data_IF_340297848421
#
_entry.id   IF_340297848421
#
_cell.length_a   1.000
_cell.length_b   1.000
_cell.length_c   1.000
_cell.angle_alpha   90.00
_cell.angle_beta   90.00
_cell.angle_gamma   90.00
#
_symmetry.space_group_name_H-M   'P 1'
#
loop_
_entity.id
_entity.type
_entity.pdbx_description
1 polymer ?
#
# COMPACT_ATOMS: atom_id res chain seq x y z
N UNK A 1 53.09 -17.45 9.87
CA UNK A 1 53.17 -16.46 8.67
C UNK A 1 51.74 -15.38 9.23
N UNK A 2 52.24 -14.02 9.14
CA UNK A 2 51.55 -12.68 9.34
C UNK A 2 50.89 -12.58 8.50
N UNK A 3 49.54 -12.49 8.84
CA UNK A 3 48.05 -11.94 8.33
C UNK A 3 48.62 -9.86 7.73
N UNK A 4 47.97 -9.36 7.42
CA UNK A 4 48.14 -7.82 7.15
C UNK A 4 46.68 -7.95 7.93
N UNK A 5 46.76 -6.58 8.05
CA UNK A 5 44.96 -6.14 8.43
C UNK A 5 44.10 -5.93 7.21
N UNK A 6 44.75 -5.80 6.57
CA UNK A 6 43.84 -5.57 4.96
C UNK A 6 43.39 -6.74 5.12
N UNK A 7 43.65 -7.69 5.30
CA UNK A 7 43.33 -9.35 4.47
C UNK A 7 42.20 -9.79 5.67
N UNK A 8 42.43 -9.43 6.59
CA UNK A 8 41.66 -9.70 8.08
C UNK A 8 40.31 -9.03 7.81
N UNK A 9 40.19 -7.69 7.05
CA UNK A 9 38.90 -6.77 6.45
C UNK A 9 38.22 -7.21 5.42
N UNK A 10 39.20 -7.81 4.22
CA UNK A 10 38.61 -8.82 3.61
C UNK A 10 37.73 -9.99 3.69
N UNK A 11 38.43 -10.59 4.51
CA UNK A 11 37.96 -11.92 5.23
C UNK A 11 36.78 -11.92 6.03
N UNK A 12 36.21 -11.04 6.77
CA UNK A 12 35.21 -10.27 7.41
C UNK A 12 33.84 -9.77 6.54
N UNK A 13 34.32 -9.71 5.68
CA UNK A 13 32.93 -9.19 5.13
C UNK A 13 32.13 -9.53 3.67
N UNK A 14 32.03 -10.87 3.82
CA UNK A 14 31.11 -11.46 3.03
C UNK A 14 29.72 -11.67 2.89
N UNK A 15 29.18 -10.03 3.26
CA UNK A 15 28.00 -9.62 3.12
C UNK A 15 28.32 -8.43 2.03
N UNK A 16 27.71 -8.32 0.70
CA UNK A 16 27.79 -6.69 -0.03
C UNK A 16 28.73 -6.60 -0.80
N UNK A 17 29.16 -8.33 -1.02
CA UNK A 17 30.13 -8.10 -2.67
C UNK A 17 28.98 -8.99 -3.72
N UNK A 18 28.31 -7.90 -4.43
CA UNK A 18 27.77 -8.99 -5.74
C UNK A 18 28.76 -9.31 -6.58
N UNK A 19 27.77 -10.85 -6.91
CA UNK A 19 28.79 -11.56 -8.04
C UNK A 19 29.50 -10.42 -9.01
N UNK A 20 30.35 -10.51 -9.82
CA UNK A 20 31.09 -10.00 -10.91
C UNK A 20 30.04 -9.86 -11.56
N UNK A 21 29.98 -8.68 -12.09
CA UNK A 21 28.71 -7.70 -13.03
C UNK A 21 27.26 -7.24 -11.92
N UNK A 22 27.52 -7.49 -10.87
CA UNK A 22 26.63 -7.22 -10.07
C UNK A 22 26.81 -5.58 -9.64
N UNK A 23 25.31 -4.91 -9.31
CA UNK A 23 25.70 -3.64 -8.99
C UNK A 23 25.35 -3.45 -7.63
N UNK A 24 26.23 -2.36 -7.29
CA UNK A 24 25.47 -1.68 -5.52
C UNK A 24 25.36 -0.59 -5.67
N UNK A 25 24.21 -0.06 -5.33
CA UNK A 25 23.51 0.79 -4.85
C UNK A 25 24.45 1.32 -3.06
N UNK A 26 24.46 2.86 -3.40
CA UNK A 26 24.95 3.16 -2.02
C UNK A 26 23.98 3.67 -1.06
N UNK A 27 24.19 2.71 0.53
CA UNK A 27 23.19 3.63 1.37
C UNK A 27 23.90 4.46 2.04
N UNK A 28 25.82 4.80 2.06
CA UNK A 28 26.70 5.62 2.39
C UNK A 28 27.48 5.62 1.33
N UNK A 29 28.13 6.55 1.41
CA UNK A 29 29.22 6.86 0.83
C UNK A 29 30.55 6.99 1.62
N UNK A 30 31.82 6.03 1.49
CA UNK A 30 32.74 6.23 2.69
C UNK A 30 33.96 6.45 1.65
N UNK A 31 34.64 6.92 2.62
CA UNK A 31 35.95 7.66 2.67
C UNK A 31 36.95 7.31 4.02
N UNK A 32 38.22 6.94 3.56
CA UNK A 32 39.36 6.81 4.66
C UNK A 32 39.24 8.07 5.38
N UNK A 33 39.33 9.27 5.29
CA UNK A 33 39.92 10.63 5.74
C UNK A 33 38.78 11.78 5.75
N UNK A 34 37.80 10.95 5.74
CA UNK A 34 36.40 12.21 6.07
C UNK A 34 35.33 11.26 6.25
N UNK A 35 34.13 12.44 7.27
CA UNK A 35 32.77 11.70 7.16
C UNK A 35 32.01 10.66 6.25
N UNK A 36 31.62 9.50 6.35
CA UNK A 36 30.44 9.06 5.62
C UNK A 36 29.41 10.26 5.56
N UNK A 37 28.80 9.51 3.72
CA UNK A 37 27.79 10.82 3.40
C UNK A 37 26.41 9.81 2.95
N UNK A 38 25.44 9.94 3.77
CA UNK A 38 24.46 9.02 3.55
C UNK A 38 23.34 9.36 2.28
N UNK A 39 22.83 8.01 1.39
CA UNK A 39 22.31 8.55 0.79
C UNK A 39 21.18 7.90 0.23
N UNK A 40 20.10 8.63 1.22
CA UNK A 40 18.78 8.56 1.31
C UNK A 40 17.94 7.83 -0.02
N UNK A 41 18.40 8.73 -1.13
CA UNK A 41 17.69 8.55 -2.45
C UNK A 41 18.67 7.34 -2.99
N UNK A 42 19.26 6.50 -2.36
CA UNK A 42 19.53 5.16 -3.06
C UNK A 42 18.44 4.45 -3.40
N UNK A 43 17.28 4.66 -2.91
CA UNK A 43 16.25 3.64 -3.10
C UNK A 43 15.63 4.03 -4.28
N UNK A 44 15.59 5.43 -4.53
CA UNK A 44 14.92 5.63 -6.05
C UNK A 44 15.55 5.37 -7.54
N UNK A 45 17.19 4.75 -6.89
CA UNK A 45 18.41 4.20 -8.16
C UNK A 45 17.98 2.89 -8.46
N UNK A 46 17.94 2.08 -7.10
CA UNK A 46 17.84 1.18 -6.90
C UNK A 46 16.49 0.45 -8.18
N UNK A 47 15.12 1.40 -7.41
CA UNK A 47 14.23 1.01 -7.90
C UNK A 47 13.93 1.57 -9.68
N UNK A 48 14.74 2.48 -10.07
CA UNK A 48 15.20 2.89 -11.24
C UNK A 48 16.12 1.66 -12.30
N UNK A 49 17.40 1.13 -11.94
CA UNK A 49 18.04 0.13 -11.99
C UNK A 49 17.00 -1.16 -12.56
N UNK A 50 16.08 -1.26 -11.33
CA UNK A 50 15.12 -2.44 -11.73
C UNK A 50 14.15 -2.44 -12.88
N UNK A 51 13.49 -1.53 -12.85
CA UNK A 51 13.02 -0.71 -13.89
C UNK A 51 13.68 -1.25 -15.86
N UNK A 52 15.05 -0.84 -15.41
CA UNK A 52 15.94 -1.21 -16.72
C UNK A 52 16.48 -2.49 -16.61
N UNK A 53 16.19 -3.18 -15.80
CA UNK A 53 16.07 -4.55 -15.93
C UNK A 53 17.74 -5.11 -15.49
N UNK A 54 18.06 -4.42 -14.31
CA UNK A 54 19.48 -4.13 -14.24
C UNK A 54 19.23 -4.63 -12.60
N UNK A 55 19.91 -6.25 -11.73
CA UNK A 55 19.50 -6.63 -10.26
C UNK A 55 20.48 -5.42 -9.94
N UNK A 56 20.06 -4.85 -8.49
CA UNK A 56 21.04 -4.47 -7.60
C UNK A 56 20.48 -4.58 -6.36
N UNK A 57 22.06 -4.61 -5.49
CA UNK A 57 21.65 -4.23 -3.91
C UNK A 57 21.98 -3.14 -4.18
N UNK A 58 21.71 -2.74 -2.13
CA UNK A 58 21.89 -2.04 -1.65
C UNK A 58 23.12 -2.24 -0.42
N UNK A 59 24.03 -0.95 -0.10
CA UNK A 59 25.17 -1.29 0.74
C UNK A 59 25.95 0.20 1.00
N UNK A 60 26.80 -0.45 2.09
CA UNK A 60 28.25 1.26 2.06
C UNK A 60 29.15 0.86 0.66
N UNK A 61 28.99 2.12 -0.10
CA UNK A 61 30.08 2.10 -0.81
C UNK A 61 31.22 3.15 -0.72
N UNK A 62 32.46 2.29 -0.61
CA UNK A 62 33.70 2.83 -0.52
C UNK A 62 34.23 3.68 -1.53
N UNK A 63 34.58 4.98 -1.67
CA UNK A 63 34.82 5.79 -2.73
C UNK A 63 36.34 5.50 -3.14
N UNK A 64 37.50 4.84 -2.75
CA UNK A 64 38.41 4.28 -3.18
C UNK A 64 37.60 2.68 -4.05
N UNK A 65 37.48 2.54 -5.90
CA UNK A 65 37.47 1.94 -6.12
C UNK A 65 38.52 1.11 -6.69
N UNK A 66 38.21 -0.80 -6.60
CA UNK A 66 39.10 -1.56 -6.85
C UNK A 66 39.25 -1.19 -8.75
N UNK A 67 40.88 -1.43 -8.90
CA UNK A 67 40.83 -1.39 -10.79
C UNK A 67 40.16 -2.30 -11.09
N UNK A 68 39.28 -1.81 -12.17
CA UNK A 68 38.39 -2.42 -13.25
C UNK A 68 37.05 -1.89 -12.82
N UNK A 69 36.36 -1.32 -11.89
CA UNK A 69 34.86 -1.13 -11.76
C UNK A 69 34.87 0.18 -12.23
N UNK A 70 33.36 0.39 -12.37
CA UNK A 70 32.70 1.17 -13.02
C UNK A 70 32.17 2.14 -11.21
N UNK A 71 32.29 3.16 -10.90
CA UNK A 71 31.71 3.56 -10.12
C UNK A 71 30.86 5.15 -10.14
N UNK A 72 30.04 5.25 -10.04
CA UNK A 72 29.57 6.05 -10.30
C UNK A 72 29.02 7.14 -8.89
N UNK A 73 29.42 7.97 -8.63
CA UNK A 73 29.04 9.28 -7.06
C UNK A 73 29.09 10.11 -7.77
N UNK A 74 27.95 10.85 -6.86
CA UNK A 74 27.45 12.60 -6.77
C UNK A 74 27.38 12.55 -4.91
N UNK A 75 28.12 14.01 -4.99
CA UNK A 75 27.62 14.55 -3.77
C UNK A 75 27.08 15.76 -3.96
N UNK A 76 26.29 16.22 -3.31
CA UNK A 76 25.58 17.66 -3.32
C UNK A 76 24.89 17.98 -1.81
N UNK A 77 25.08 19.02 -1.44
CA UNK A 77 25.17 20.05 -0.63
C UNK A 77 23.41 20.41 -0.24
N UNK A 78 22.54 19.66 0.72
CA UNK A 78 21.32 19.81 1.02
C UNK A 78 21.28 20.61 2.54
N UNK A 79 21.31 21.70 2.56
CA UNK A 79 21.20 23.07 2.93
C UNK A 79 22.40 22.92 3.79
N UNK A 80 23.15 22.90 5.36
CA UNK A 80 24.00 22.47 5.62
C UNK A 80 24.40 20.78 6.06
N UNK A 81 23.65 20.29 5.48
CA UNK A 81 24.57 19.04 5.22
C UNK A 81 24.86 18.73 3.60
N UNK A 82 25.71 17.66 3.35
CA UNK A 82 26.26 16.81 2.38
C UNK A 82 25.28 15.43 2.49
N UNK A 83 24.67 15.27 1.42
CA UNK A 83 23.93 13.94 0.87
C UNK A 83 24.38 13.51 0.09
N UNK A 84 24.29 12.28 -0.73
CA UNK A 84 25.14 11.09 -1.82
C UNK A 84 23.96 10.37 -2.46
N UNK A 85 24.46 10.44 -3.78
CA UNK A 85 24.09 9.69 -4.56
C UNK A 85 24.79 8.59 -5.39
N UNK A 86 24.63 6.87 -5.18
CA UNK A 86 25.51 6.46 -6.02
C UNK A 86 25.61 4.97 -6.37
N UNK A 87 26.12 4.12 -7.42
CA UNK A 87 26.22 2.81 -7.66
C UNK A 87 27.90 2.61 -8.33
N UNK A 88 27.54 1.21 -8.16
CA UNK A 88 28.97 0.81 -8.32
C UNK A 88 28.65 -0.61 -9.19
N UNK A 89 29.52 -0.91 -10.01
CA UNK A 89 29.38 -2.21 -11.66
C UNK A 89 30.93 -3.07 -10.55
N UNK A 90 30.62 -4.15 -9.76
CA UNK A 90 31.71 -5.27 -9.43
C UNK A 90 32.25 -5.70 -10.87
N UNK A 91 33.83 -5.74 -10.57
CA UNK A 91 34.15 -6.39 -12.02
C UNK A 91 34.50 -5.92 -13.49
N UNK A 92 34.43 -6.31 -14.27
CA UNK A 92 34.77 -5.80 -15.48
C UNK A 92 33.23 -5.72 -16.65
N UNK A 93 32.52 -4.74 -16.61
CA UNK A 93 31.34 -4.92 -16.78
C UNK A 93 31.07 -4.83 -18.15
N UNK A 94 29.95 -5.16 -18.94
CA UNK A 94 29.51 -5.30 -19.91
C UNK A 94 29.32 -3.41 -20.54
N UNK A 95 29.31 -3.19 -21.69
CA UNK A 95 29.06 -1.91 -22.19
C UNK A 95 27.91 -1.30 -21.70
N UNK A 96 27.09 -2.41 -22.37
CA UNK A 96 25.26 -2.11 -22.14
C UNK A 96 24.65 -1.85 -20.45
N UNK A 97 26.09 -3.40 -19.33
CA UNK A 97 25.53 -2.74 -18.32
C UNK A 97 25.83 -1.33 -17.97
N UNK A 98 26.91 -0.91 -18.19
CA UNK A 98 27.22 0.18 -17.60
C UNK A 98 26.45 2.05 -18.47
N UNK A 99 26.07 1.48 -19.70
CA UNK A 99 24.95 2.18 -20.37
C UNK A 99 23.58 2.46 -19.39
N UNK A 100 23.32 1.34 -18.87
CA UNK A 100 22.28 1.25 -18.68
C UNK A 100 21.96 2.00 -16.79
N UNK A 101 23.78 1.60 -15.97
CA UNK A 101 23.73 1.86 -14.93
C UNK A 101 23.85 3.68 -15.03
N UNK A 102 24.52 4.51 -15.95
CA UNK A 102 24.87 5.69 -16.53
C UNK A 102 23.54 5.95 -16.35
N UNK A 103 22.37 5.71 -17.22
CA UNK A 103 21.33 6.06 -17.16
C UNK A 103 20.20 6.37 -16.00
N UNK A 104 20.51 4.89 -15.34
CA UNK A 104 19.72 5.25 -14.44
C UNK A 104 20.24 6.73 -13.14
N UNK A 105 21.50 6.60 -13.05
CA UNK A 105 22.05 7.60 -12.21
C UNK A 105 21.83 8.76 -12.84
N UNK A 106 21.52 9.02 -14.26
CA UNK A 106 21.71 10.39 -14.91
C UNK A 106 19.86 10.90 -14.50
N UNK A 107 19.06 9.58 -14.60
CA UNK A 107 17.59 10.09 -14.15
C UNK A 107 17.28 10.76 -13.19
N UNK A 108 17.69 9.83 -11.47
CA UNK A 108 18.22 10.84 -10.67
C UNK A 108 18.37 11.96 -10.11
N UNK A 109 19.78 11.66 -10.99
CA UNK A 109 20.60 13.13 -10.64
C UNK A 109 19.66 14.43 -11.32
N UNK A 110 19.00 14.24 -12.58
CA UNK A 110 18.10 15.15 -13.32
C UNK A 110 16.52 15.58 -12.35
N UNK A 111 16.43 14.83 -11.10
CA UNK A 111 15.80 15.30 -10.18
C UNK A 111 16.13 15.69 -8.85
N UNK A 112 17.34 15.88 -8.83
CA UNK A 112 18.48 16.65 -7.78
C UNK A 112 18.60 18.03 -7.83
N UNK A 113 18.81 18.77 -6.09
CA UNK A 113 18.70 20.16 -6.14
C UNK A 113 17.65 21.17 -6.44
N UNK A 114 16.43 20.78 -6.57
CA UNK A 114 15.42 21.03 -6.53
C UNK A 114 14.52 21.15 -4.92
N UNK A 115 14.52 22.13 -4.27
CA UNK A 115 14.29 22.37 -2.89
C UNK A 115 12.88 22.49 -3.03
N UNK A 116 12.05 21.02 -2.17
CA UNK A 116 10.91 20.72 -2.22
C UNK A 116 10.14 20.53 -0.57
N UNK A 117 8.48 21.37 -0.98
CA UNK A 117 7.43 21.04 0.08
C UNK A 117 6.83 19.84 0.06
N UNK A 118 6.77 18.78 0.78
CA UNK A 118 6.20 18.24 0.87
C UNK A 118 4.69 18.43 1.37
N UNK A 119 3.13 18.50 0.81
CA UNK A 119 2.00 18.64 1.53
C UNK A 119 1.91 17.24 1.63
N UNK A 120 1.91 16.80 3.03
CA UNK A 120 0.87 15.58 4.00
C UNK A 120 0.20 15.92 4.45
N UNK A 121 -0.66 14.55 3.57
CA UNK A 121 -2.23 14.73 3.84
C UNK A 121 -2.44 14.17 5.42
N UNK A 122 -3.74 14.48 6.47
CA UNK A 122 -4.00 14.02 7.57
C UNK A 122 -5.63 13.92 7.74
N UNK A 123 -6.13 12.93 7.91
CA UNK A 123 -5.62 11.64 8.16
C UNK A 123 -4.88 10.52 6.79
N UNK A 124 -4.12 9.77 7.23
CA UNK A 124 -3.49 9.02 5.82
C UNK A 124 -3.16 7.78 6.61
N UNK A 125 -2.61 6.23 5.55
CA UNK A 125 -2.07 5.02 6.40
C UNK A 125 -3.19 4.60 7.34
N UNK A 126 -2.53 3.70 7.86
CA UNK A 126 -4.11 2.34 8.47
C UNK A 126 -5.50 3.34 9.20
N UNK A 127 -6.23 2.70 9.01
CA UNK A 127 -7.51 2.57 10.08
C UNK A 127 -7.55 1.75 11.02
N UNK A 128 -8.52 2.01 11.66
CA UNK A 128 -8.86 1.04 13.15
C UNK A 128 -9.19 -0.36 12.46
N UNK A 129 -9.61 -0.90 11.58
CA UNK A 129 -10.35 -1.80 10.84
C UNK A 129 -8.87 -2.68 10.60
N UNK A 130 -7.97 -2.10 9.53
CA UNK A 130 -6.62 -2.59 9.38
C UNK A 130 -5.96 -2.87 10.64
N UNK A 131 -5.56 -2.13 11.51
CA UNK A 131 -4.77 -1.63 13.23
C UNK A 131 -4.69 -3.49 13.40
N UNK A 132 -6.65 -3.46 13.68
CA UNK A 132 -6.88 -4.77 14.03
C UNK A 132 -6.85 -5.92 13.48
N UNK A 133 -7.17 -5.88 12.27
CA UNK A 133 -6.55 -7.24 11.35
C UNK A 133 -4.95 -7.51 11.62
N UNK A 134 -4.59 -6.87 11.29
CA UNK A 134 -3.13 -7.10 11.87
C UNK A 134 -2.75 -7.62 13.44
N UNK A 135 -3.00 -7.14 14.11
CA UNK A 135 -2.76 -6.99 15.34
C UNK A 135 -3.28 -8.67 16.32
N UNK A 136 -4.58 -8.88 15.19
CA UNK A 136 -4.77 -9.98 15.42
C UNK A 136 -4.11 -11.67 14.68
N UNK A 137 -3.22 -11.04 13.64
CA UNK A 137 -2.74 -12.45 12.81
C UNK A 137 -1.68 -12.36 13.95
N UNK A 138 -0.67 -11.15 14.20
CA UNK A 138 0.09 -10.64 14.62
C UNK A 138 0.35 -11.35 16.21
N UNK A 139 -0.77 -11.35 17.33
CA UNK A 139 -0.83 -12.04 18.45
C UNK A 139 -0.87 -13.50 18.22
N UNK A 140 -1.61 -13.88 17.13
CA UNK A 140 -1.71 -15.23 16.89
C UNK A 140 -0.46 -16.25 16.94
N UNK A 141 0.52 -15.13 15.84
CA UNK A 141 1.68 -15.99 15.85
C UNK A 141 3.10 -16.05 16.89
N UNK A 142 2.90 -14.99 17.89
CA UNK A 142 3.14 -14.57 19.27
C UNK A 142 2.95 -15.63 19.84
N UNK A 143 1.58 -16.00 20.27
CA UNK A 143 1.24 -16.90 20.87
C UNK A 143 1.22 -18.39 20.43
N UNK A 144 1.07 -18.62 19.13
CA UNK A 144 1.00 -20.14 19.23
C UNK A 144 2.15 -20.83 17.78
N UNK A 145 3.03 -19.37 17.40
CA UNK A 145 4.25 -20.08 16.27
C UNK A 145 2.84 -19.72 15.09
N UNK A 146 3.96 -20.26 14.10
CA UNK A 146 3.74 -20.73 12.74
C UNK A 146 3.44 -22.46 12.53
N UNK A 147 2.06 -22.46 11.50
CA UNK A 147 1.40 -22.00 10.66
C UNK A 147 0.50 -21.06 11.15
N UNK A 148 0.12 -20.06 11.04
CA UNK A 148 -0.85 -19.14 11.08
C UNK A 148 -1.53 -18.83 9.73
N UNK A 149 -2.85 -19.30 9.45
CA UNK A 149 -3.12 -19.45 7.96
C UNK A 149 -4.25 -18.52 8.02
N UNK A 150 -4.26 -17.97 7.10
CA UNK A 150 -5.04 -16.35 6.88
C UNK A 150 -5.89 -16.62 5.36
N UNK A 151 -6.81 -16.96 5.06
CA UNK A 151 -7.58 -16.87 4.26
C UNK A 151 -8.07 -15.35 3.57
N UNK A 152 -7.28 -15.44 1.88
CA UNK A 152 -6.68 -14.05 1.38
C UNK A 152 -5.89 -13.47 2.14
N UNK A 153 -5.41 -12.18 1.56
CA UNK A 153 -4.49 -11.16 2.40
C UNK A 153 -5.55 -10.73 3.59
N UNK A 154 -4.75 -10.89 4.55
CA UNK A 154 -5.66 -9.93 6.09
C UNK A 154 -5.64 -8.73 5.84
N UNK A 155 -5.27 -7.64 5.06
CA UNK A 155 -5.26 -6.58 4.51
C UNK A 155 -4.35 -6.39 3.05
N UNK A 156 -4.91 -5.65 1.91
CA UNK A 156 -4.66 -5.37 0.51
C UNK A 156 -3.02 -4.26 0.65
N UNK A 157 -2.33 -5.04 1.42
CA UNK A 157 -0.73 -3.94 1.24
C UNK A 157 0.47 -5.01 1.32
N UNK A 158 1.24 -4.97 -0.10
CA UNK A 158 2.10 -6.09 0.06
C UNK A 158 3.56 -6.37 1.02
N UNK A 159 3.80 -5.07 1.68
CA UNK A 159 4.38 -4.90 2.64
C UNK A 159 4.07 -5.74 4.49
N UNK A 160 2.67 -5.59 4.59
CA UNK A 160 2.22 -6.03 5.70
C UNK A 160 1.90 -7.64 5.56
N UNK A 161 1.73 -8.03 4.11
CA UNK A 161 1.22 -9.46 3.61
C UNK A 161 2.95 -9.97 4.32
N UNK A 162 3.94 -9.48 3.18
CA UNK A 162 5.40 -9.97 3.04
C UNK A 162 5.95 -10.08 4.92
N UNK A 163 5.62 -8.91 5.73
CA UNK A 163 6.03 -9.11 7.46
C UNK A 163 5.47 -10.20 7.64
N UNK A 164 4.63 -10.74 7.76
CA UNK A 164 3.42 -11.27 8.67
C UNK A 164 4.51 -12.98 8.18
N UNK A 165 3.80 -13.55 6.12
CA UNK A 165 4.70 -14.25 6.02
C UNK A 165 5.86 -14.95 6.48
N UNK A 166 6.76 -13.69 6.82
CA UNK A 166 8.48 -14.02 7.37
C UNK A 166 8.32 -14.33 8.67
N UNK A 167 6.94 -13.68 9.63
CA UNK A 167 6.84 -14.53 11.30
C UNK A 167 6.19 -15.51 10.93
N UNK A 168 5.68 -16.13 10.06
CA UNK A 168 4.60 -17.70 9.49
C UNK A 168 4.03 -17.66 9.50
N UNK A 169 2.85 -16.50 9.13
CA UNK A 169 1.72 -16.24 8.25
C UNK A 169 1.58 -17.61 6.90
N UNK A 170 0.34 -18.12 6.80
CA UNK A 170 0.88 -18.96 5.43
C UNK A 170 -0.99 -18.03 4.82
N UNK A 171 -0.43 -17.26 3.46
CA UNK A 171 -1.84 -16.52 2.99
C UNK A 171 -2.41 -17.50 2.00
N UNK A 172 -4.01 -18.12 1.63
CA UNK A 172 -4.71 -19.20 1.16
C UNK A 172 -5.50 -18.36 0.32
N UNK A 173 -5.76 -18.81 -1.20
CA UNK A 173 -7.00 -18.11 -1.67
C UNK A 173 -8.25 -19.19 -1.19
N UNK A 174 -8.40 -20.49 -0.85
CA UNK A 174 -9.51 -21.32 -0.43
C UNK A 174 -9.40 -22.01 0.82
N UNK A 175 -10.34 -22.21 1.40
CA UNK A 175 -10.16 -22.99 2.68
C UNK A 175 -9.61 -24.55 2.54
N UNK A 176 -9.80 -25.58 1.13
CA UNK A 176 -9.27 -26.52 1.06
C UNK A 176 -7.57 -26.38 0.69
N UNK A 177 -6.57 -25.43 1.01
CA UNK A 177 -6.00 -25.27 1.10
C UNK A 177 -5.22 -25.53 2.15
N UNK A 178 -5.93 -24.97 3.80
CA UNK A 178 -5.69 -25.54 4.55
C UNK A 178 -5.87 -26.58 5.43
N UNK A 179 -4.54 -27.32 6.17
CA UNK A 179 -5.43 -28.54 6.98
C UNK A 179 -6.36 -28.24 7.87
N UNK A 180 -6.98 -29.75 7.95
CA UNK A 180 -7.84 -29.78 8.83
C UNK A 180 -7.84 -29.23 10.35
N UNK A 181 -8.57 -29.22 11.07
CA UNK A 181 -8.27 -28.58 12.86
C UNK A 181 -7.06 -27.46 12.62
N UNK A 182 -6.77 -26.79 12.05
CA UNK A 182 -5.81 -25.78 11.54
C UNK A 182 -6.34 -24.28 12.16
N UNK A 183 -5.18 -23.30 12.26
CA UNK A 183 -5.85 -22.17 13.05
C UNK A 183 -5.87 -21.34 11.43
N UNK A 184 -7.37 -20.43 11.49
CA UNK A 184 -7.41 -19.98 10.18
C UNK A 184 -8.25 -18.33 10.69
N UNK A 185 -7.40 -17.46 9.83
CA UNK A 185 -7.95 -15.90 10.30
C UNK A 185 -8.62 -15.32 8.74
N UNK A 186 -9.78 -15.27 9.42
CA UNK A 186 -10.57 -14.36 7.94
C UNK A 186 -10.24 -13.11 7.97
N UNK A 187 -9.84 -12.21 6.53
CA UNK A 187 -9.68 -11.15 6.10
C UNK A 187 -10.27 -10.10 6.69
N UNK A 188 -9.49 -8.94 6.85
CA UNK A 188 -10.52 -7.94 7.15
C UNK A 188 -12.05 -7.47 6.02
N UNK A 189 -11.91 -8.13 4.74
CA UNK A 189 -12.87 -7.22 4.02
C UNK A 189 -13.98 -8.60 4.53
N UNK A 190 -13.87 -9.47 5.25
CA UNK A 190 -14.77 -10.28 5.10
C UNK A 190 -15.17 -11.36 3.96
N UNK A 191 -16.15 -12.17 4.57
CA UNK A 191 -16.36 -13.34 4.15
C UNK A 191 -17.57 -14.26 3.91
N UNK A 192 -18.37 -14.84 2.95
CA UNK A 192 -19.75 -15.26 2.66
C UNK A 192 -19.96 -16.09 4.28
N UNK A 193 -21.18 -16.20 3.94
CA UNK A 193 -21.55 -17.40 4.64
C UNK A 193 -21.32 -18.54 4.27
N UNK A 194 -21.27 -18.75 3.15
CA UNK A 194 -20.86 -20.19 2.12
C UNK A 194 -19.69 -20.40 2.92
N UNK A 195 -18.26 -19.58 3.11
CA UNK A 195 -16.98 -19.77 3.53
C UNK A 195 -16.76 -20.35 4.67
N UNK A 196 -17.74 -19.63 5.59
CA UNK A 196 -17.87 -19.69 7.38
C UNK A 196 -18.48 -21.23 7.26
N UNK A 197 -19.63 -21.71 6.43
CA UNK A 197 -20.12 -22.92 6.84
C UNK A 197 -18.94 -24.31 6.33
N UNK A 198 -17.74 -23.59 5.02
CA UNK A 198 -17.11 -24.79 5.19
C UNK A 198 -16.08 -24.53 5.91
N UNK A 199 -15.73 -23.30 6.49
CA UNK A 199 -14.39 -23.85 7.89
C UNK A 199 -15.14 -24.44 8.38
N UNK A 200 -16.53 -24.67 9.36
CA UNK A 200 -17.01 -25.59 10.86
C UNK A 200 -16.86 -27.14 10.17
N UNK A 201 -17.77 -27.20 8.56
CA UNK A 201 -17.78 -28.75 8.30
C UNK A 201 -16.27 -28.91 7.85
N UNK A 202 -15.35 -28.24 7.83
CA UNK A 202 -13.33 -28.57 7.83
C UNK A 202 -12.85 -28.66 9.29
N UNK A 203 -13.97 -28.28 10.36
CA UNK A 203 -13.43 -27.86 11.52
C UNK A 203 -12.08 -27.24 12.13
N UNK A 204 -12.26 -26.46 11.37
CA UNK A 204 -11.40 -25.25 11.22
C UNK A 204 -11.22 -24.29 12.70
N UNK A 205 -10.12 -23.86 13.10
CA UNK A 205 -9.81 -22.97 14.19
C UNK A 205 -10.14 -21.92 13.92
N UNK A 206 -11.53 -21.13 13.28
CA UNK A 206 -11.70 -19.77 12.96
C UNK A 206 -11.41 -18.47 14.26
N UNK A 207 -10.58 -17.70 13.51
CA UNK A 207 -10.44 -16.24 14.22
C UNK A 207 -11.19 -15.34 13.03
N UNK A 208 -12.45 -14.18 13.10
CA UNK A 208 -13.15 -13.67 11.97
C UNK A 208 -11.55 -11.80 12.46
N UNK A 209 -11.25 -11.91 11.23
CA UNK A 209 -10.94 -10.15 11.87
C UNK A 209 -11.63 -9.62 10.55
N UNK A 210 -12.20 -9.65 10.00
CA UNK A 210 -14.04 -8.60 9.65
C UNK A 210 -13.45 -7.37 10.08
N UNK A 211 -13.67 -6.43 9.50
CA UNK A 211 -13.54 -4.84 9.94
C UNK A 211 -15.11 -4.83 10.53
N UNK A 212 -15.52 -4.33 11.43
CA UNK A 212 -16.88 -4.15 12.54
C UNK A 212 -17.34 -3.37 11.57
N UNK A 213 -17.29 -2.14 10.93
CA UNK A 213 -17.75 -1.69 9.58
C UNK A 213 -18.67 -2.59 8.35
N UNK A 214 -17.41 -3.39 7.80
CA UNK A 214 -17.93 -4.67 6.80
C UNK A 214 -18.84 -5.57 7.46
N UNK A 215 -18.70 -5.89 8.47
CA UNK A 215 -19.67 -6.79 9.13
C UNK A 215 -21.06 -5.96 9.48
N UNK A 216 -21.30 -4.60 9.20
CA UNK A 216 -22.49 -3.97 9.74
C UNK A 216 -23.27 -3.91 8.11
N UNK A 217 -22.85 -3.93 6.97
CA UNK A 217 -22.85 -3.91 5.94
C UNK A 217 -23.50 -5.57 5.94
N UNK A 218 -22.80 -6.53 6.01
CA UNK A 218 -23.40 -7.81 6.17
C UNK A 218 -24.65 -7.71 6.60
N UNK A 219 -24.94 -7.21 7.67
CA UNK A 219 -25.90 -7.75 8.36
C UNK A 219 -27.23 -6.48 7.88
N UNK A 220 -26.77 -5.51 7.19
CA UNK A 220 -28.00 -4.83 6.71
C UNK A 220 -28.16 -5.47 5.48
N UNK A 221 -27.27 -6.44 5.27
CA UNK A 221 -27.72 -6.76 3.62
C UNK A 221 -28.55 -8.23 3.97
N UNK A 222 -28.56 -9.28 5.46
CA UNK A 222 -29.74 -9.78 5.32
C UNK A 222 -30.72 -9.34 6.07
N UNK A 223 -30.93 -8.46 6.67
CA UNK A 223 -31.87 -7.30 7.29
C UNK A 223 -32.51 -6.75 5.92
N UNK A 224 -32.40 -6.52 5.23
CA UNK A 224 -32.97 -5.45 4.10
C UNK A 224 -33.49 -6.92 2.92
N UNK A 225 -32.94 -7.93 3.47
CA UNK A 225 -33.01 -8.99 2.17
C UNK A 225 -34.30 -10.05 3.28
N UNK A 226 -34.12 -9.82 4.38
CA UNK A 226 -35.39 -10.71 5.14
C UNK A 226 -36.75 -9.93 5.09
N UNK A 227 -36.75 -8.28 5.49
CA UNK A 227 -37.76 -7.83 4.98
C UNK A 227 -38.42 -7.73 3.74
N UNK A 228 -37.98 -8.49 2.63
CA UNK A 228 -38.22 -9.29 1.45
C UNK A 228 -37.97 -7.78 0.33
N UNK A 229 -36.81 -6.96 0.75
CA UNK A 229 -36.33 -5.69 -0.37
C UNK A 229 -35.58 -6.25 -1.44
N UNK A 230 -35.71 -5.75 -2.70
CA UNK A 230 -34.13 -5.84 -3.33
C UNK A 230 -32.92 -4.89 -2.58
N UNK A 231 -31.66 -5.89 -2.88
CA UNK A 231 -30.49 -5.67 -2.08
C UNK A 231 -29.50 -4.79 -3.06
N UNK A 232 -29.61 -3.25 -3.79
CA UNK A 232 -28.34 -3.02 -5.04
C UNK A 232 -27.51 -2.63 -3.92
N UNK A 233 -26.49 -3.59 -4.59
CA UNK A 233 -24.91 -3.65 -3.98
C UNK A 233 -24.11 -2.49 -4.40
N UNK A 234 -23.71 -1.56 -4.28
CA UNK A 234 -22.88 -0.84 -5.09
C UNK A 234 -21.51 -0.94 -4.80
N UNK A 235 -20.40 -1.39 -5.92
CA UNK A 235 -19.80 -1.72 -5.37
C UNK A 235 -18.65 -2.10 -6.72
N UNK A 236 -17.44 -2.94 -6.55
CA UNK A 236 -16.45 -3.37 -7.52
C UNK A 236 -16.78 -5.07 -7.97
N UNK A 237 -16.92 -5.72 -8.70
CA UNK A 237 -17.09 -6.88 -9.10
C UNK A 237 -15.92 -7.69 -9.13
N UNK A 238 -15.62 -8.73 -8.26
CA UNK A 238 -14.54 -9.79 -7.96
C UNK A 238 -13.93 -8.71 -6.60
N UNK A 239 -14.29 -7.96 -5.65
CA UNK A 239 -13.63 -7.37 -4.94
C UNK A 239 -14.21 -8.45 -3.99
N UNK A 240 -13.20 -8.74 -2.85
CA UNK A 240 -13.25 -9.37 -1.61
C UNK A 240 -14.73 -8.92 -0.81
N UNK A 241 -14.71 -7.94 -0.33
CA UNK A 241 -15.55 -7.48 0.39
C UNK A 241 -17.23 -7.59 -0.54
N UNK A 242 -16.95 -7.22 -1.36
CA UNK A 242 -18.40 -7.33 -2.43
C UNK A 242 -18.91 -8.80 -2.41
N UNK A 243 -18.21 -10.15 -2.48
CA UNK A 243 -17.85 -11.30 -3.05
C UNK A 243 -18.79 -11.76 -1.34
N UNK A 244 -18.07 -11.20 -0.10
CA UNK A 244 -18.47 -11.25 0.96
C UNK A 244 -19.98 -10.60 1.18
N UNK A 245 -20.29 -9.33 0.79
CA UNK A 245 -21.65 -8.80 1.07
C UNK A 245 -22.46 -10.21 -0.15
N UNK A 246 -22.33 -9.88 -0.91
CA UNK A 246 -23.36 -10.38 -1.92
C UNK A 246 -23.75 -11.98 -1.30
N UNK A 247 -22.93 -12.97 -0.74
CA UNK A 247 -23.19 -13.96 -0.34
C UNK A 247 -24.07 -14.09 1.00
N UNK A 248 -23.95 -12.58 1.58
CA UNK A 248 -25.21 -12.74 2.56
C UNK A 248 -26.53 -12.94 1.96
N UNK A 249 -26.66 -12.52 1.13
CA UNK A 249 -28.76 -12.51 0.22
C UNK A 249 -28.33 -12.54 -1.35
N UNK A 250 -27.70 -13.82 -1.65
CA UNK A 250 -27.15 -13.91 -3.31
C UNK A 250 -28.94 -13.55 -3.79
N UNK A 251 -29.61 -14.03 -3.25
CA UNK A 251 -31.20 -14.40 -3.84
C UNK A 251 -31.95 -12.47 -4.15
N UNK A 252 -31.65 -12.24 -3.33
CA UNK A 252 -31.68 -10.43 -3.21
C UNK A 252 -30.90 -9.93 -3.46
N UNK A 253 -29.91 -9.60 -3.75
CA UNK A 253 -28.57 -8.98 -3.98
C UNK A 253 -28.54 -9.02 -5.50
N UNK A 254 -27.93 -7.14 -6.62
CA UNK A 254 -27.77 -7.10 -7.72
C UNK A 254 -26.41 -5.99 -7.29
N UNK A 255 -25.23 -6.74 -7.82
CA UNK A 255 -24.28 -6.04 -8.09
C UNK A 255 -24.50 -4.19 -9.00
N UNK A 256 -23.88 -3.08 -8.82
CA UNK A 256 -23.79 -2.16 -9.58
C UNK A 256 -22.80 -1.52 -9.25
N UNK A 257 -21.85 -1.13 -10.23
CA UNK A 257 -20.81 -0.30 -10.41
C UNK A 257 -20.53 0.64 -10.96
N UNK A 258 -21.85 1.56 -11.79
CA UNK A 258 -22.01 2.45 -12.09
C UNK A 258 -23.20 3.28 -12.24
N UNK A 259 -23.24 4.59 -12.42
CA UNK A 259 -24.07 5.51 -12.95
C UNK A 259 -24.91 4.87 -14.16
N UNK A 260 -24.61 4.06 -14.80
CA UNK A 260 -24.51 3.73 -16.37
C UNK A 260 -25.39 2.08 -15.80
N UNK A 261 -24.98 1.51 -15.54
CA UNK A 261 -25.30 0.08 -14.73
C UNK A 261 -26.54 0.31 -13.52
N UNK A 262 -26.60 1.59 -13.05
CA UNK A 262 -27.57 2.03 -11.76
C UNK A 262 -28.94 2.17 -12.95
N UNK A 263 -28.73 3.11 -14.52
CA UNK A 263 -29.74 3.49 -15.40
C UNK A 263 -30.53 2.39 -15.59
N UNK A 264 -29.94 0.86 -15.70
CA UNK A 264 -30.74 0.00 -16.77
C UNK A 264 -30.70 -1.12 -15.80
N UNK A 265 -30.42 -1.10 -14.14
CA UNK A 265 -30.77 -2.25 -13.38
C UNK A 265 -32.17 -2.61 -13.35
N UNK A 266 -32.77 -3.88 -13.25
CA UNK A 266 -33.90 -4.73 -13.24
C UNK A 266 -34.26 -5.48 -11.87
N UNK A 267 -34.99 -5.10 -11.09
CA UNK A 267 -35.21 -5.12 -10.02
C UNK A 267 -36.83 -5.74 -9.92
N UNK A 268 -37.13 -6.78 -9.27
CA UNK A 268 -38.94 -7.47 -9.21
C UNK A 268 -39.97 -6.47 -8.92
N UNK A 269 -39.62 -5.44 -7.89
CA UNK A 269 -40.29 -4.57 -7.09
C UNK A 269 -40.03 -2.99 -6.98
N UNK A 270 -39.96 -2.06 -8.15
CA UNK A 270 -39.02 -1.07 -8.13
C UNK A 270 -39.87 0.04 -6.37
N UNK A 271 -40.59 -0.47 -6.28
CA UNK A 271 -41.08 0.07 -4.48
C UNK A 271 -40.29 -0.84 -3.94
N UNK A 272 -39.46 -1.77 -3.19
CA UNK A 272 -39.19 -2.28 -2.39
C UNK A 272 -37.39 -2.69 -2.51
N UNK A 273 -36.94 -1.59 -2.91
CA UNK A 273 -35.43 -1.53 -2.97
C UNK A 273 -34.68 -1.23 -1.81
N UNK A 274 -33.34 -1.75 -1.30
CA UNK A 274 -32.40 -0.97 -0.61
C UNK A 274 -31.33 -1.05 -0.93
N UNK A 275 -30.03 -0.10 -0.91
CA UNK A 275 -29.02 0.24 -1.45
C UNK A 275 -27.79 -0.08 -0.21
N UNK A 276 -26.97 -0.63 -0.86
CA UNK A 276 -25.72 -0.93 0.50
C UNK A 276 -24.58 -0.53 -0.58
N UNK A 277 -23.32 -0.21 0.17
CA UNK A 277 -22.25 0.61 -0.31
C UNK A 277 -20.90 -0.93 -0.09
N UNK A 278 -20.25 -0.71 -1.24
CA UNK A 278 -18.94 -1.07 -0.48
C UNK A 278 -18.38 0.09 0.18
N UNK A 279 -17.57 -0.07 1.31
CA UNK A 279 -16.93 0.66 2.41
C UNK A 279 -15.70 1.52 2.03
N UNK A 280 -15.12 1.19 0.53
CA UNK A 280 -14.05 1.84 0.48
C UNK A 280 -14.19 2.59 -0.85
N UNK A 281 -15.16 3.28 -1.69
CA UNK A 281 -15.50 3.64 -2.88
C UNK A 281 -15.74 4.81 -2.88
N UNK A 282 -15.13 5.52 -3.73
CA UNK A 282 -15.29 7.29 -3.89
C UNK A 282 -16.53 7.22 -3.64
N UNK A 283 -16.41 8.86 -2.64
CA UNK A 283 -17.75 9.26 -2.30
C UNK A 283 -18.84 10.28 -3.50
N UNK A 284 -17.99 11.23 -3.65
CA UNK A 284 -18.30 11.36 -5.50
C UNK A 284 -18.87 10.62 -6.21
N UNK A 285 -18.11 9.30 -6.85
CA UNK A 285 -19.24 8.85 -7.94
C UNK A 285 -19.97 8.00 -7.54
N UNK A 286 -20.16 7.78 -5.64
CA UNK A 286 -20.98 6.96 -5.12
C UNK A 286 -22.95 7.15 -5.02
N UNK A 287 -22.16 8.87 -4.57
CA UNK A 287 -23.58 9.86 -4.59
C UNK A 287 -23.99 9.76 -5.81
N UNK A 288 -23.46 9.85 -7.08
CA UNK A 288 -23.88 9.99 -8.72
C UNK A 288 -25.04 8.85 -8.37
N UNK A 289 -24.49 7.18 -8.32
CA UNK A 289 -25.08 6.11 -8.16
C UNK A 289 -26.20 6.09 -7.88
N UNK A 290 -26.23 7.03 -6.83
CA UNK A 290 -27.34 6.78 -5.46
C UNK A 290 -28.42 7.85 -5.71
N UNK A 291 -27.65 8.67 -6.76
CA UNK A 291 -28.42 9.77 -7.00
C UNK A 291 -29.75 9.14 -8.65
N UNK A 292 -28.99 8.32 -8.89
CA UNK A 292 -29.55 7.92 -10.39
C UNK A 292 -30.82 6.99 -9.82
N UNK A 293 -30.27 6.02 -8.83
CA UNK A 293 -30.96 5.17 -8.23
C UNK A 293 -32.15 5.35 -7.42
N UNK A 294 -32.10 6.97 -6.71
CA UNK A 294 -32.99 7.62 -6.28
C UNK A 294 -33.98 7.86 -7.42
N UNK A 295 -33.97 8.58 -8.27
CA UNK A 295 -34.85 8.78 -9.43
C UNK A 295 -35.31 7.52 -10.08
N UNK A 296 -34.83 6.55 -10.09
CA UNK A 296 -35.33 5.53 -10.88
C UNK A 296 -36.44 4.32 -9.58
N UNK A 297 -35.97 4.63 -8.56
CA UNK A 297 -36.74 4.47 -7.36
C UNK A 297 -37.28 5.03 -6.47
N UNK A 298 -38.04 5.67 -6.33
CA UNK A 298 -38.64 6.76 -5.23
C UNK A 298 -38.48 6.58 -4.06
N UNK A 299 -39.05 5.10 -3.54
CA UNK A 299 -39.06 4.60 -2.56
C UNK A 299 -37.68 3.98 -2.14
N UNK A 300 -36.43 4.14 -2.94
CA UNK A 300 -35.79 3.36 -2.76
C UNK A 300 -34.26 3.77 -1.00
N UNK A 301 -34.40 2.55 0.11
CA UNK A 301 -33.98 2.75 1.67
C UNK A 301 -32.58 2.73 1.07
N UNK A 302 -32.01 3.30 2.23
CA UNK A 302 -30.43 3.63 2.10
C UNK A 302 -30.11 2.60 3.60
N UNK A 303 -29.00 2.37 3.67
CA UNK A 303 -28.72 2.28 5.53
C UNK A 303 -28.66 3.34 6.05
N UNK A 304 -28.78 3.27 7.71
CA UNK A 304 -29.24 3.77 8.99
C UNK A 304 -28.05 4.93 8.82
N UNK A 305 -26.63 4.74 8.37
CA UNK A 305 -25.83 5.46 8.47
C UNK A 305 -24.98 5.12 7.11
N UNK A 306 -24.06 6.15 6.97
CA UNK A 306 -23.13 5.54 5.75
C UNK A 306 -22.39 4.14 5.32
N UNK A 307 -22.34 3.84 4.49
CA UNK A 307 -21.44 2.13 4.56
C UNK A 307 -20.10 2.90 3.55
N UNK A 308 -19.65 3.47 3.20
CA UNK A 308 -18.61 4.19 3.14
C UNK A 308 -18.31 4.83 4.11
N UNK A 309 -16.70 4.16 4.62
CA UNK A 309 -16.35 4.07 6.10
C UNK A 309 -15.56 5.70 6.77
N UNK A 310 -16.17 5.89 7.69
CA UNK A 310 -14.99 7.24 8.20
C UNK A 310 -13.75 7.53 7.50
N UNK A 311 -12.59 6.07 7.40
CA UNK A 311 -11.29 5.83 6.97
C UNK A 311 -11.14 6.57 5.44
N UNK A 312 -12.43 5.83 4.84
CA UNK A 312 -12.30 6.05 2.78
C UNK A 312 -12.92 7.54 3.15
N UNK A 313 -13.39 8.08 3.65
CA UNK A 313 -14.17 9.65 3.59
C UNK A 313 -12.93 10.24 3.96
N UNK A 314 -12.69 10.62 4.80
CA UNK A 314 -11.49 11.42 5.44
C UNK A 314 -10.20 11.35 4.83
N UNK A 315 -9.42 10.13 4.14
CA UNK A 315 -8.76 10.17 3.53
C UNK A 315 -8.86 10.77 2.13
N UNK A 316 -9.88 10.70 1.37
CA UNK A 316 -10.61 11.26 0.24
C UNK A 316 -10.03 13.17 0.87
N UNK A 317 -11.04 13.46 1.17
CA UNK A 317 -10.91 14.69 2.36
C UNK A 317 -9.65 15.05 2.50
N UNK A 318 -8.84 15.00 3.12
CA UNK A 318 -7.10 15.30 3.13
C UNK A 318 -6.55 14.89 1.63
N UNK A 319 -7.03 14.23 0.93
CA UNK A 319 -6.18 14.49 -0.66
C UNK A 319 -6.88 16.02 -0.90
N UNK A 320 -7.94 15.85 -1.40
CA UNK A 320 -8.63 16.71 -1.86
C UNK A 320 -7.77 18.83 -1.43
N UNK A 321 -7.68 18.60 -0.23
CA UNK A 321 -7.47 18.93 0.68
C UNK A 321 -5.40 19.74 0.13
N UNK A 322 -4.96 18.62 -0.53
CA UNK A 322 -3.68 19.09 -0.80
C UNK A 322 -3.60 18.82 -2.49
N UNK A 323 -4.34 18.45 -3.17
CA UNK A 323 -4.33 18.02 -4.29
C UNK A 323 -4.27 19.18 -5.14
N UNK A 324 -4.88 20.15 -6.00
CA UNK A 324 -4.94 21.59 -6.16
C UNK A 324 -3.28 22.19 -6.22
N UNK A 325 -3.01 21.99 -4.60
CA UNK A 325 -1.63 22.95 -4.31
C UNK A 325 -0.19 21.98 -4.80
N UNK A 326 -0.48 20.44 -5.31
CA UNK A 326 0.75 19.92 -5.58
C UNK A 326 0.76 19.94 -7.08
N UNK A 327 2.17 19.93 -7.37
CA UNK A 327 2.26 19.59 -9.05
C UNK A 327 2.53 17.65 -8.90
N UNK A 328 2.87 17.51 -8.12
CA UNK A 328 2.52 15.56 -8.09
C UNK A 328 2.12 15.06 -6.97
N UNK A 329 1.34 14.27 -7.02
CA UNK A 329 0.81 13.83 -5.72
C UNK A 329 1.29 12.30 -5.83
N UNK A 330 1.58 11.96 -4.62
CA UNK A 330 2.16 9.97 -4.54
C UNK A 330 1.14 9.64 -3.44
N UNK A 331 0.46 8.63 -3.81
CA UNK A 331 -0.15 8.01 -2.73
C UNK A 331 0.52 6.30 -2.32
N UNK A 332 0.66 5.99 -1.64
CA UNK A 332 0.84 4.80 -0.75
C UNK A 332 0.18 4.32 -0.63
N UNK A 333 0.64 2.89 -1.26
CA UNK A 333 -0.56 1.69 -1.36
C UNK A 333 -0.08 0.45 -2.54
N UNK A 334 -1.09 -0.42 -2.45
CA UNK A 334 -0.57 -1.57 -3.17
C UNK A 334 -1.83 -1.62 -3.95
N UNK A 335 -1.50 -2.04 -5.38
CA UNK A 335 -2.49 -1.87 -6.78
C UNK A 335 -3.56 -2.65 -6.55
N UNK A 336 -3.97 -3.67 -5.87
CA UNK A 336 -5.28 -4.04 -4.92
C UNK A 336 -6.06 -3.68 -3.77
N UNK A 337 -5.33 -2.36 -4.04
CA UNK A 337 -6.12 -1.48 -2.23
C UNK A 337 -7.28 -0.78 -3.15
N UNK A 338 -8.18 -1.46 -2.99
CA UNK A 338 -9.93 -0.20 -3.35
C UNK A 338 -9.13 0.78 -2.80
N UNK A 339 -9.29 1.39 -1.83
CA UNK A 339 -9.03 2.50 -1.86
C UNK A 339 -7.79 3.57 -1.78
N UNK A 340 -6.93 3.19 -1.65
CA UNK A 340 -5.47 3.50 -2.72
C UNK A 340 -5.48 4.12 -3.52
N UNK A 341 -6.48 3.06 -4.90
CA UNK A 341 -6.80 3.50 -5.99
C UNK A 341 -7.58 4.36 -6.27
N UNK A 342 -8.76 4.58 -5.63
CA UNK A 342 -9.47 5.58 -5.05
C UNK A 342 -9.03 7.20 -5.13
N UNK A 343 -7.79 7.13 -4.05
CA UNK A 343 -7.20 8.22 -3.83
C UNK A 343 -6.79 8.99 -5.18
N UNK A 344 -5.95 8.14 -5.80
CA UNK A 344 -4.84 8.28 -7.07
C UNK A 344 -5.80 8.73 -7.79
N UNK A 345 -7.47 8.23 -8.32
CA UNK A 345 -8.23 8.59 -9.50
C UNK A 345 -8.76 9.97 -8.58
N UNK A 346 -8.89 10.15 -7.94
CA UNK A 346 -9.57 11.41 -6.81
C UNK A 346 -8.89 12.42 -7.57
N UNK A 347 -7.14 12.01 -6.98
CA UNK A 347 -6.27 13.42 -7.41
C UNK A 347 -6.31 14.22 -8.94
N UNK A 348 -6.57 12.88 -10.09
CA UNK A 348 -6.06 12.86 -11.38
C UNK A 348 -7.40 13.94 -11.61
N UNK A 349 -8.58 13.83 -11.28
CA UNK A 349 -10.06 14.11 -11.30
C UNK A 349 -9.93 15.65 -10.82
N UNK A 350 -9.04 15.94 -9.89
CA UNK A 350 -8.83 17.32 -9.35
C UNK A 350 -7.82 17.99 -10.08
N UNK A 351 -7.44 17.42 -11.56
CA UNK A 351 -6.50 17.70 -12.38
C UNK A 351 -4.93 17.36 -12.01
N UNK A 352 -4.31 16.83 -10.77
CA UNK A 352 -3.48 16.84 -10.57
C UNK A 352 -2.64 15.17 -10.72
N UNK A 353 -1.51 15.39 -11.33
CA UNK A 353 -0.60 14.27 -11.84
C UNK A 353 -0.71 13.49 -11.03
N UNK A 354 -1.08 11.87 -10.73
CA UNK A 354 -0.92 11.29 -9.48
C UNK A 354 -0.34 9.74 -9.68
N UNK A 355 0.36 8.80 -8.96
CA UNK A 355 0.87 7.78 -9.00
C UNK A 355 0.61 7.10 -7.66
N UNK A 356 0.19 6.25 -8.00
CA UNK A 356 0.35 4.82 -6.75
C UNK A 356 1.54 3.93 -6.70
N UNK A 357 1.96 3.81 -5.73
CA UNK A 357 3.41 3.79 -5.18
C UNK A 357 3.45 2.67 -4.20
N UNK A 358 4.11 1.12 -4.39
CA UNK A 358 3.86 0.05 -3.16
C UNK A 358 5.19 0.95 -2.00
N UNK A 359 6.36 1.61 -2.77
CA UNK A 359 7.10 1.95 -1.50
C UNK A 359 7.69 2.82 -2.55
N UNK A 360 8.97 3.68 -1.58
CA UNK A 360 9.82 4.72 -2.59
C UNK A 360 10.97 3.93 -3.71
N UNK A 361 11.23 2.39 -4.03
CA UNK A 361 11.21 1.91 -4.97
C UNK A 361 10.54 2.12 -6.44
N UNK A 362 9.13 2.13 -6.41
CA UNK A 362 7.93 2.72 -7.26
C UNK A 362 8.10 4.18 -7.66
N UNK A 363 8.86 5.21 -7.12
CA UNK A 363 8.77 6.29 -7.57
C UNK A 363 9.57 6.89 -8.58
N UNK A 364 9.21 7.18 -9.68
CA UNK A 364 10.64 7.18 -10.96
C UNK A 364 10.82 8.46 -10.92
N UNK A 365 12.13 8.81 -11.30
CA UNK A 365 13.02 10.23 -10.84
C UNK A 365 11.98 11.26 -11.89
N UNK A 366 11.58 10.79 -13.11
CA UNK A 366 10.71 11.73 -13.91
C UNK A 366 9.23 12.62 -13.40
N UNK A 367 8.93 11.75 -12.36
CA UNK A 367 7.60 12.20 -11.91
C UNK A 367 8.17 13.77 -10.63
N UNK A 368 9.53 13.31 -10.33
CA UNK A 368 10.15 14.56 -9.56
C UNK A 368 10.88 15.75 -10.02
N UNK A 369 11.75 15.41 -11.26
CA UNK A 369 12.45 16.96 -12.09
C UNK A 369 11.50 17.95 -12.24
N UNK A 370 11.95 18.70 -11.94
CA UNK A 370 11.36 19.89 -11.60
C UNK A 370 10.28 20.33 -10.45
N UNK A 371 9.72 19.04 -9.95
CA UNK A 371 8.47 19.62 -8.93
C UNK A 371 8.77 19.85 -8.30
N UNK A 372 8.44 20.83 -7.54
CA UNK A 372 8.68 21.92 -6.52
C UNK A 372 7.36 21.74 -5.34
N UNK A 373 6.72 21.30 -5.58
CA UNK A 373 5.36 21.01 -4.26
C UNK A 373 5.08 19.20 -4.59
N UNK A 374 5.09 18.42 -3.75
CA UNK A 374 4.69 16.94 -3.50
C UNK A 374 3.63 16.68 -2.77
N UNK A 375 2.52 16.26 -3.10
CA UNK A 375 1.30 16.03 -2.25
C UNK A 375 1.87 14.12 -2.40
N UNK A 376 1.23 13.81 -0.87
CA UNK A 376 2.02 13.06 0.08
C UNK A 376 0.31 12.34 0.53
N UNK A 377 0.41 11.09 0.57
CA UNK A 377 -0.88 10.78 1.05
C UNK A 377 -0.54 8.96 1.12
N UNK A 378 -1.20 8.52 2.08
CA UNK A 378 -1.03 6.58 2.03
C UNK A 378 -2.49 6.42 2.03
N UNK A 379 -3.06 5.04 2.00
CA UNK A 379 -4.29 4.04 1.58
C UNK A 379 -4.03 3.80 3.05
N UNK A 380 -5.64 3.39 3.15
CA UNK A 380 -5.91 2.56 4.67
C UNK A 380 -5.11 1.69 5.29
N UNK A 381 -4.65 0.78 4.01
CA UNK A 381 -3.79 -0.72 4.34
C UNK A 381 -2.36 -0.28 4.20
N UNK A 382 -1.63 0.49 4.25
CA UNK A 382 -0.32 1.27 3.98
C UNK A 382 0.39 1.28 5.54
N UNK A 383 1.45 1.05 5.61
CA UNK A 383 2.06 1.07 7.02
C UNK A 383 2.85 2.57 6.97
N UNK A 384 2.22 3.52 8.17
CA UNK A 384 3.00 4.75 8.12
C UNK A 384 4.74 4.90 7.73
N UNK A 385 5.33 3.93 8.04
CA UNK A 385 6.57 3.83 7.70
C UNK A 385 7.17 3.86 6.47
N UNK A 386 6.34 3.73 5.39
CA UNK A 386 6.28 3.71 3.92
C UNK A 386 6.38 5.32 3.72
N UNK A 387 5.36 5.86 4.24
CA UNK A 387 5.48 7.26 4.25
C UNK A 387 6.82 8.10 4.89
N UNK A 388 7.05 7.72 5.45
CA UNK A 388 8.55 7.95 6.21
C UNK A 388 9.47 7.55 5.43
N UNK A 389 9.73 6.70 4.82
CA UNK A 389 10.69 5.99 3.54
C UNK A 389 10.80 6.95 2.33
N UNK A 390 9.11 7.49 2.09
CA UNK A 390 9.45 8.50 0.83
C UNK A 390 9.63 9.47 1.16
N UNK A 391 9.13 9.97 2.15
CA UNK A 391 9.89 11.36 2.58
C UNK A 391 11.60 11.61 2.78
N UNK A 392 12.17 10.39 3.29
CA UNK A 392 13.55 10.02 3.80
C UNK A 392 14.16 10.35 2.00
N UNK A 393 13.18 9.33 0.96
CA UNK A 393 13.91 9.71 -0.13
C UNK A 393 14.05 10.67 -1.00
N UNK A 394 12.77 11.32 -0.73
CA UNK A 394 12.81 12.98 -1.44
C UNK A 394 13.75 13.77 -0.72
N UNK A 395 14.38 13.80 0.66
CA UNK A 395 15.17 14.75 1.63
C UNK A 395 16.61 14.14 1.15
N UNK A 396 16.96 12.86 0.14
CA UNK A 396 17.71 12.58 -0.77
C UNK A 396 18.37 13.33 -1.78
N UNK A 397 17.38 13.51 -2.25
CA UNK A 397 17.47 14.24 -3.46
C UNK A 397 17.49 15.87 -3.45
N UNK A 398 17.72 16.88 -2.33
CA UNK A 398 17.42 18.18 -1.91
C UNK A 398 16.99 18.59 -0.88
N UNK A 399 16.56 19.77 -0.54
CA UNK A 399 15.90 20.42 0.59
C UNK A 399 14.63 19.74 0.62
N UNK A 400 13.90 19.39 1.70
CA UNK A 400 12.57 19.11 1.79
C UNK A 400 12.07 19.52 2.89
N UNK A 401 10.96 20.63 2.72
CA UNK A 401 10.49 20.87 4.18
C UNK A 401 9.29 20.08 3.76
N UNK A 402 8.13 19.53 5.23
CA UNK A 402 7.04 18.52 5.09
C UNK A 402 6.01 19.37 6.01
N UNK A 403 5.06 19.63 5.23
CA UNK A 403 3.97 20.92 5.65
C UNK A 403 2.67 19.58 5.87
N UNK A 404 2.17 19.14 7.52
CA UNK A 404 1.18 18.40 7.41
C UNK A 404 -0.18 19.00 7.23
N UNK A 405 -1.17 18.90 6.19
CA UNK A 405 -2.28 19.59 6.26
C UNK A 405 -3.91 18.50 6.84
N UNK A 406 -4.09 18.73 7.89
CA UNK A 406 -5.13 18.02 9.30
C UNK A 406 -6.41 18.45 9.02
N UNK A 407 -7.00 17.58 7.84
CA UNK A 407 -8.40 17.74 7.65
C UNK A 407 -9.44 17.73 8.90
N UNK A 408 -9.43 16.49 9.69
CA UNK A 408 -9.67 15.70 10.84
C UNK A 408 -9.15 14.76 11.59
N UNK A 409 -9.49 14.60 12.97
CA UNK A 409 -9.04 13.24 13.93
C UNK A 409 -9.77 12.66 14.25
N UNK A 410 -8.96 11.30 13.45
CA UNK A 410 -9.40 10.06 13.59
C UNK A 410 -9.03 9.24 15.41
N UNK A 411 -10.45 9.15 15.85
CA UNK A 411 -10.26 8.42 17.37
C UNK A 411 -10.65 7.30 17.43
N UNK A 412 -11.24 6.61 16.65
CA UNK A 412 -11.76 5.54 16.72
C UNK A 412 -11.54 4.10 16.87
N UNK A 413 -11.61 2.81 17.88
CA UNK A 413 -10.90 2.08 17.92
C UNK A 413 -11.28 0.80 18.10
N UNK A 414 -11.02 0.00 17.71
CA UNK A 414 -12.03 -1.73 17.66
C UNK A 414 -11.33 -2.39 18.54
N UNK A 415 -12.27 -3.62 19.33
CA UNK A 415 -11.78 -4.23 20.17
C UNK A 415 -11.24 -5.64 19.50
N UNK A 416 -10.27 -6.30 19.95
CA UNK A 416 -10.09 -7.56 19.51
C UNK A 416 -10.96 -8.45 20.53
N UNK A 417 -11.06 -9.35 19.04
CA UNK A 417 -12.00 -10.42 19.49
C UNK A 417 -11.51 -11.52 20.76
N UNK A 418 -12.26 -11.78 21.83
CA UNK A 418 -12.08 -12.62 22.80
C UNK A 418 -10.78 -13.78 22.87
N UNK A 419 -10.37 -14.42 21.44
CA UNK A 419 -9.56 -15.47 21.76
C UNK A 419 -8.20 -14.91 21.33
N UNK A 420 -8.02 -13.80 21.50
CA UNK A 420 -7.06 -12.93 21.14
C UNK A 420 -6.20 -12.05 21.71
N UNK A 421 -7.36 -11.70 23.06
CA UNK A 421 -7.16 -11.11 24.26
C UNK A 421 -6.37 -11.69 25.23
N UNK A 422 -5.27 -10.65 25.83
CA UNK A 422 -4.18 -11.06 26.71
C UNK A 422 -4.92 -12.24 28.21
#
# INVERSE_FOLDING_TARGET
>A
MSFTAAQSILAANNRGRPDPGAVLVAEDLLWPDRPAVPCPAGVLLEGELRRRGVPAARGPLHAEADRGAVALRAVFRNGDHATGLGAAVTGDPSPELTERVCAAMAACLAATGTARTVLLAAPRSFCAGVERAIEIVERLLDKHGGPVYVRKQIVHNVHVVGKLEARGAVFVDELRQVPPGSKVVFSAHGVSPAVRAEAERRRLDVVDATCPLVAKVHTEARRFASRGDTVILIGHAGHEEVEGTLGEAPRRTVLVQSAEEARTVRVPDPHRVSYLTQTTLSVDETSEVIEVLRQRFPALRGPASDDICYATTNRQDSLKAIAAESDVVLVVGSRNSSNSVRLVELARREGTAAHLVDDAHDIRPEWLAGAGVVGLTAGASAPPRLVDAVITALGGLGPVTVEERETTRETIHFTLPATVRA
#
